data_IF_701705631692
#
_entry.id   IF_701705631692
#
_cell.length_a   1.000
_cell.length_b   1.000
_cell.length_c   1.000
_cell.angle_alpha   90.00
_cell.angle_beta   90.00
_cell.angle_gamma   90.00
#
_symmetry.space_group_name_H-M   'P 1'
#
loop_
_entity.id
_entity.type
_entity.pdbx_description
1 polymer ?
#
# COMPACT_ATOMS: atom_id res chain seq x y z
N UNK A 1 12.40 7.05 12.50
CA UNK A 1 12.42 7.42 11.60
C UNK A 1 11.95 8.79 11.26
N UNK A 2 12.12 9.69 12.31
CA UNK A 2 12.43 11.13 11.79
C UNK A 2 13.57 11.56 10.94
N UNK A 3 14.74 10.69 11.74
CA UNK A 3 16.00 11.23 10.94
C UNK A 3 15.59 10.92 9.03
N UNK A 4 15.63 9.46 8.62
CA UNK A 4 15.25 9.34 7.29
C UNK A 4 14.39 10.91 6.66
N UNK A 5 13.03 10.73 7.19
CA UNK A 5 12.04 11.54 7.02
C UNK A 5 13.45 13.51 6.67
N UNK A 6 14.38 13.83 7.99
CA UNK A 6 14.88 14.46 7.67
C UNK A 6 16.12 14.81 6.31
N UNK A 7 16.29 13.26 6.25
CA UNK A 7 17.34 13.46 5.00
C UNK A 7 16.44 13.71 3.87
N UNK A 8 15.77 13.19 3.70
CA UNK A 8 14.56 13.32 2.35
C UNK A 8 13.82 14.38 2.14
N UNK A 9 13.72 14.83 2.94
CA UNK A 9 13.36 17.04 2.93
C UNK A 9 14.31 17.45 2.65
N UNK A 10 15.70 17.58 3.73
CA UNK A 10 16.56 18.25 3.06
C UNK A 10 17.39 17.84 1.59
N UNK A 11 17.30 16.47 1.30
CA UNK A 11 17.99 16.03 0.05
C UNK A 11 17.20 16.52 -1.11
N UNK A 12 15.69 16.30 -0.55
CA UNK A 12 15.31 16.64 -2.36
C UNK A 12 14.45 18.14 -2.64
N UNK A 13 14.17 18.60 -1.45
CA UNK A 13 13.47 20.18 -1.24
C UNK A 13 14.72 21.26 -1.92
N UNK A 14 15.76 20.70 -2.06
CA UNK A 14 17.32 21.82 -2.20
C UNK A 14 18.04 21.45 -3.39
N UNK A 15 17.10 20.32 -4.02
CA UNK A 15 17.52 19.33 -5.30
C UNK A 15 17.19 19.92 -6.70
N UNK A 16 17.21 20.30 -7.08
CA UNK A 16 16.55 21.42 -8.77
C UNK A 16 16.23 19.86 -9.51
N UNK A 17 16.90 19.50 -9.60
CA UNK A 17 16.84 18.21 -10.48
C UNK A 17 15.19 17.20 -10.03
N UNK A 18 15.06 17.22 -8.88
CA UNK A 18 14.09 16.39 -8.19
C UNK A 18 12.45 16.91 -8.26
N UNK A 19 12.02 16.29 -8.96
CA UNK A 19 10.61 16.42 -9.27
C UNK A 19 9.42 15.48 -8.70
N UNK A 20 8.69 15.99 -8.01
CA UNK A 20 7.17 15.56 -7.20
C UNK A 20 6.26 15.04 -8.04
N UNK A 21 6.22 13.57 -7.71
CA UNK A 21 4.61 12.92 -8.58
C UNK A 21 3.62 13.17 -8.61
N UNK A 22 2.89 13.16 -9.61
CA UNK A 22 1.33 13.41 -9.94
C UNK A 22 0.79 14.11 -8.93
N UNK A 23 0.12 14.92 -8.20
CA UNK A 23 -0.84 15.73 -7.36
C UNK A 23 0.34 15.46 -6.15
N UNK A 24 1.73 15.50 -6.05
CA UNK A 24 2.03 15.60 -4.63
C UNK A 24 2.67 16.81 -4.10
N UNK A 25 2.98 17.59 -5.13
CA UNK A 25 3.78 18.75 -5.29
C UNK A 25 2.96 20.07 -4.36
N UNK A 26 2.10 20.01 -3.94
CA UNK A 26 1.42 20.86 -2.67
C UNK A 26 0.97 20.25 -1.38
N UNK A 27 1.51 19.24 -1.58
CA UNK A 27 1.50 18.58 -0.18
C UNK A 27 2.96 17.91 0.30
N UNK A 28 3.52 18.24 -0.46
CA UNK A 28 5.31 17.45 -0.62
C UNK A 28 5.42 16.44 -0.06
N UNK A 29 4.78 15.42 -0.79
CA UNK A 29 5.09 14.14 -0.49
C UNK A 29 5.65 13.20 -1.37
N UNK A 30 7.28 13.14 -0.64
CA UNK A 30 7.63 12.55 -0.95
C UNK A 30 7.53 11.10 -0.44
N UNK A 31 7.22 11.06 0.42
CA UNK A 31 7.00 9.32 1.59
C UNK A 31 6.13 9.32 2.37
N UNK A 32 5.90 7.59 2.87
CA UNK A 32 4.77 7.50 3.83
C UNK A 32 5.65 5.96 4.45
N UNK A 33 5.75 6.20 5.56
CA UNK A 33 6.43 5.26 6.49
C UNK A 33 5.17 5.03 7.95
N UNK A 34 5.33 4.08 8.01
CA UNK A 34 4.54 3.60 9.33
C UNK A 34 5.28 1.71 9.49
N UNK A 35 5.92 1.82 10.63
CA UNK A 35 6.97 0.92 11.26
C UNK A 35 8.15 0.50 9.97
N UNK A 36 8.37 -0.60 9.84
CA UNK A 36 9.49 -0.71 8.91
C UNK A 36 8.99 -0.55 7.15
N UNK A 37 7.79 -0.54 7.45
CA UNK A 37 7.15 0.19 5.59
C UNK A 37 7.22 1.10 5.23
N UNK A 38 7.56 1.51 3.72
CA UNK A 38 8.04 2.33 3.23
C UNK A 38 7.74 2.69 1.66
N UNK A 39 7.28 3.82 1.54
CA UNK A 39 6.35 4.06 0.18
C UNK A 39 7.66 5.51 -0.01
N UNK A 40 7.81 5.57 -1.08
CA UNK A 40 8.54 6.36 -1.77
C UNK A 40 7.46 7.03 -3.31
N UNK A 41 7.81 8.50 -3.50
CA UNK A 41 6.84 9.16 -4.37
C UNK A 41 7.66 9.88 -5.32
N UNK A 42 8.16 9.89 -6.49
CA UNK A 42 8.93 11.02 -7.56
C UNK A 42 8.48 11.26 -8.39
N UNK A 43 8.72 11.52 -9.54
CA UNK A 43 8.48 11.75 -10.60
C UNK A 43 9.24 10.69 -11.47
N UNK A 44 8.45 10.08 -12.31
CA UNK A 44 9.24 8.63 -13.24
C UNK A 44 10.04 9.17 -14.26
N UNK A 45 11.14 9.84 -13.84
CA UNK A 45 12.40 10.57 -14.70
C UNK A 45 13.41 10.01 -13.82
N UNK A 46 14.72 9.90 -14.40
CA UNK A 46 16.06 9.32 -14.05
C UNK A 46 16.44 10.71 -13.18
N UNK A 47 16.23 11.95 -13.32
CA UNK A 47 16.77 12.82 -12.72
C UNK A 47 16.06 12.89 -10.85
N UNK A 48 14.70 12.34 -10.69
CA UNK A 48 14.42 12.39 -9.69
C UNK A 48 14.31 10.95 -9.14
N UNK A 49 14.51 9.88 -9.22
CA UNK A 49 14.83 8.95 -8.74
C UNK A 49 16.31 8.99 -8.40
N UNK A 50 17.26 9.28 -9.16
CA UNK A 50 18.94 9.03 -8.77
C UNK A 50 18.64 9.84 -7.52
N UNK A 51 18.32 11.31 -7.35
CA UNK A 51 18.03 11.84 -6.24
C UNK A 51 17.46 11.43 -5.14
N UNK A 52 16.32 10.33 -5.49
CA UNK A 52 15.73 9.99 -4.25
C UNK A 52 16.56 8.77 -3.82
N UNK A 53 17.26 8.11 -4.75
CA UNK A 53 18.09 6.82 -4.21
C UNK A 53 19.21 7.15 -3.56
N UNK A 54 20.22 8.52 -3.83
CA UNK A 54 21.45 9.27 -3.04
C UNK A 54 21.11 9.29 -1.92
N UNK A 55 19.63 10.35 -1.53
CA UNK A 55 19.33 10.00 -0.29
C UNK A 55 19.23 8.94 0.65
N UNK A 56 18.63 7.86 0.13
CA UNK A 56 18.62 6.62 0.82
C UNK A 56 19.74 6.02 0.63
N UNK A 57 20.94 5.76 0.24
CA UNK A 57 22.23 6.17 -0.37
C UNK A 57 22.86 6.73 1.19
N UNK A 58 22.54 7.86 1.35
CA UNK A 58 23.13 8.61 2.12
C UNK A 58 22.98 8.25 3.63
N UNK A 59 21.68 8.41 4.10
CA UNK A 59 20.85 7.66 4.83
C UNK A 59 21.75 6.32 5.35
N UNK A 60 21.54 5.33 4.36
CA UNK A 60 22.21 3.65 4.63
C UNK A 60 23.13 4.17 5.31
N UNK A 61 24.49 4.98 4.54
CA UNK A 61 25.74 4.76 5.28
C UNK A 61 25.92 5.45 6.55
N UNK A 62 25.30 6.73 7.15
CA UNK A 62 24.66 7.34 8.45
C UNK A 62 24.36 6.01 9.69
N UNK A 63 23.25 5.29 8.66
CA UNK A 63 22.47 4.65 9.95
C UNK A 63 22.78 2.86 9.93
N UNK A 64 23.45 2.40 9.14
CA UNK A 64 23.72 1.62 8.79
C UNK A 64 22.47 0.88 8.07
N UNK A 65 21.22 0.94 8.09
CA UNK A 65 20.37 0.41 7.62
C UNK A 65 19.66 0.35 5.98
N UNK A 66 19.61 -0.64 5.26
CA UNK A 66 19.42 -0.96 3.91
C UNK A 66 18.18 -1.55 3.15
N UNK A 67 18.34 -0.92 2.38
CA UNK A 67 16.39 -1.66 1.40
C UNK A 67 16.85 -2.31 1.49
N UNK A 68 15.43 -3.65 1.40
CA UNK A 68 16.31 -5.07 1.02
C UNK A 68 15.42 -4.89 -0.41
N UNK A 69 16.75 -5.73 -1.04
CA UNK A 69 15.93 -5.35 -2.66
C UNK A 69 15.28 -6.67 -3.21
N UNK A 70 15.29 -7.83 -2.26
CA UNK A 70 13.75 -8.70 -2.29
C UNK A 70 12.44 -8.35 -1.79
N UNK A 71 12.39 -7.59 -1.01
CA UNK A 71 11.28 -6.80 -0.70
C UNK A 71 11.02 -5.53 -1.17
N UNK A 72 11.72 -4.84 -1.47
CA UNK A 72 11.63 -3.39 -2.36
C UNK A 72 11.39 -3.31 -3.60
N UNK A 73 10.06 -2.67 -4.32
CA UNK A 73 9.36 -3.36 -5.75
C UNK A 73 9.19 -1.78 -6.39
N UNK A 74 9.32 -1.31 -7.22
CA UNK A 74 9.04 -0.47 -7.94
C UNK A 74 7.71 -0.57 -8.87
N UNK A 75 6.81 0.36 -8.72
CA UNK A 75 5.81 0.21 -9.52
C UNK A 75 5.58 1.77 -10.32
N UNK A 76 5.21 1.69 -11.53
CA UNK A 76 5.33 2.93 -12.59
C UNK A 76 4.12 3.23 -13.03
N UNK A 77 3.63 4.32 -13.48
CA UNK A 77 2.39 4.53 -13.86
C UNK A 77 2.71 5.69 -14.93
N UNK A 78 2.18 5.44 -16.29
CA UNK A 78 2.48 6.43 -17.34
C UNK A 78 4.24 6.87 -17.57
N UNK A 79 4.78 5.81 -17.38
CA UNK A 79 6.57 5.90 -17.48
C UNK A 79 6.62 5.30 -19.23
N UNK A 80 7.91 5.97 -19.98
CA UNK A 80 8.01 5.20 -21.22
C UNK A 80 9.37 3.87 -20.68
N UNK A 81 9.03 2.60 -21.43
CA UNK A 81 9.85 1.46 -21.34
C UNK A 81 10.90 1.63 -20.93
N UNK A 82 11.85 2.55 -21.97
CA UNK A 82 12.92 2.77 -22.15
C UNK A 82 13.32 3.59 -20.52
N UNK A 83 12.50 4.34 -19.53
CA UNK A 83 13.20 4.88 -18.39
C UNK A 83 12.97 4.08 -16.78
N UNK A 84 12.20 2.91 -17.83
CA UNK A 84 11.66 1.93 -16.96
C UNK A 84 13.16 0.65 -16.72
N UNK A 85 13.13 0.28 -17.84
CA UNK A 85 14.37 -0.54 -17.96
C UNK A 85 15.67 -0.07 -17.51
N UNK A 86 15.58 1.21 -17.76
CA UNK A 86 17.40 2.41 -17.25
C UNK A 86 17.05 1.91 -15.32
N UNK A 87 15.91 2.40 -15.08
CA UNK A 87 15.56 2.52 -13.64
C UNK A 87 15.68 1.15 -13.10
N UNK A 88 15.27 0.05 -13.27
CA UNK A 88 15.33 -1.01 -12.90
C UNK A 88 16.55 -1.73 -12.74
N UNK A 89 17.34 -1.64 -14.16
CA UNK A 89 19.05 -1.53 -14.02
C UNK A 89 19.53 -0.66 -12.84
N UNK A 90 19.68 0.57 -12.53
CA UNK A 90 20.14 1.79 -11.75
C UNK A 90 20.18 1.38 -10.31
N UNK A 91 18.60 0.90 -9.69
CA UNK A 91 17.63 0.43 -8.60
C UNK A 91 18.53 -0.88 -8.21
N UNK A 92 18.70 -1.89 -9.09
CA UNK A 92 18.64 -3.02 -9.04
C UNK A 92 17.44 -4.06 -8.10
N UNK A 93 16.12 -3.33 -7.91
CA UNK A 93 14.94 -3.39 -7.69
C UNK A 93 13.77 -4.59 -8.53
N UNK A 94 12.62 -5.15 -8.55
CA UNK A 94 11.86 -5.71 -9.32
C UNK A 94 11.10 -4.18 -9.77
N UNK A 95 10.32 -4.61 -10.64
CA UNK A 95 9.08 -4.05 -11.10
C UNK A 95 7.87 -4.74 -10.58
N UNK A 96 6.87 -3.78 -9.93
CA UNK A 96 5.50 -4.44 -9.50
C UNK A 96 4.84 -3.76 -10.41
N UNK A 97 3.09 -4.77 -10.18
CA UNK A 97 2.18 -4.50 -11.25
C UNK A 97 1.14 -3.96 -9.69
N UNK A 98 0.12 -3.03 -10.04
CA UNK A 98 -1.33 -2.25 -9.44
C UNK A 98 -1.93 -3.83 -9.45
N UNK A 99 -2.84 -4.10 -8.29
CA UNK A 99 -2.34 -2.99 -7.34
C UNK A 99 -1.63 -3.56 -6.31
N UNK A 100 -1.28 -1.92 -5.58
CA UNK A 100 0.46 -2.09 -4.80
C UNK A 100 -0.71 -2.75 -3.09
N UNK A 101 -0.23 -3.55 -2.23
CA UNK A 101 -0.92 -3.73 -1.36
C UNK A 101 -0.16 -2.85 0.27
N UNK A 102 -0.62 -2.42 0.53
CA UNK A 102 -0.02 -1.21 1.75
C UNK A 102 -0.91 -1.56 3.24
N UNK A 103 -0.13 -1.81 4.25
CA UNK A 103 -0.82 -1.92 5.85
C UNK A 103 -2.25 -3.15 5.41
N UNK A 104 -1.68 -3.51 4.51
CA UNK A 104 -3.25 -4.92 4.32
C UNK A 104 -4.64 -3.89 3.12
N UNK A 105 -4.40 -3.26 3.11
CA UNK A 105 -5.16 -2.18 1.92
C UNK A 105 -4.54 -2.03 0.47
N UNK A 106 -5.11 -2.49 -0.75
CA UNK A 106 -4.60 -2.26 -1.98
C UNK A 106 -4.81 -0.84 -2.07
N UNK A 107 -3.55 -0.30 -2.73
CA UNK A 107 -3.40 1.16 -3.76
C UNK A 107 -3.87 0.82 -4.46
N UNK A 108 -4.97 1.60 -5.32
CA UNK A 108 -5.72 1.11 -6.78
C UNK A 108 -5.90 2.50 -7.33
N UNK A 109 -5.04 2.98 -8.78
CA UNK A 109 -4.54 3.78 -9.37
C UNK A 109 -6.19 4.30 -10.18
N UNK A 110 -6.84 2.67 -10.30
CA UNK A 110 -8.26 3.18 -10.79
C UNK A 110 -9.54 3.34 -9.68
N UNK A 111 -10.77 3.45 -10.46
CA UNK A 111 -12.09 3.14 -9.22
C UNK A 111 -11.76 1.33 -8.83
N UNK A 112 -12.34 1.91 -7.48
CA UNK A 112 -12.53 0.52 -6.89
C UNK A 112 -13.48 -0.60 -7.70
N UNK A 113 -12.99 -1.75 -8.00
CA UNK A 113 -13.45 -2.80 -8.77
C UNK A 113 -14.22 -4.14 -7.74
N UNK A 114 -14.85 -4.44 -7.88
CA UNK A 114 -15.25 -5.91 -7.34
C UNK A 114 -13.86 -6.77 -7.12
N UNK A 115 -13.06 -6.77 -8.21
CA UNK A 115 -11.96 -7.84 -8.08
C UNK A 115 -10.94 -7.08 -6.95
N UNK A 116 -10.69 -5.62 -6.27
CA UNK A 116 -10.24 -5.34 -5.87
C UNK A 116 -11.04 -5.86 -4.27
N UNK A 117 -11.84 -5.92 -3.90
CA UNK A 117 -12.13 -6.46 -2.77
C UNK A 117 -12.28 -7.85 -2.75
N UNK A 118 -11.20 -8.56 -3.56
CA UNK A 118 -11.94 -9.88 -3.37
C UNK A 118 -10.83 -10.36 -2.07
N UNK A 119 -10.10 -9.78 -1.75
CA UNK A 119 -8.79 -9.71 -0.94
C UNK A 119 -9.97 -9.63 0.60
N UNK A 120 -10.75 -8.56 0.94
CA UNK A 120 -11.51 -8.46 1.85
C UNK A 120 -12.44 -9.73 2.05
N UNK A 121 -13.02 -10.10 0.91
CA UNK A 121 -14.17 -10.89 1.07
C UNK A 121 -13.47 -12.24 1.15
N UNK A 122 -11.97 -12.36 0.43
CA UNK A 122 -11.49 -13.63 1.41
C UNK A 122 -11.09 -14.15 2.86
N UNK A 123 -10.68 -12.85 3.38
CA UNK A 123 -10.23 -12.71 4.32
C UNK A 123 -11.69 -12.63 5.44
N UNK A 124 -12.47 -12.01 5.23
CA UNK A 124 -13.93 -12.54 5.82
C UNK A 124 -14.23 -13.87 6.02
N UNK A 125 -14.21 -14.59 4.43
CA UNK A 125 -14.59 -15.70 4.86
C UNK A 125 -13.62 -16.84 5.20
N UNK A 126 -12.55 -16.44 5.20
CA UNK A 126 -11.68 -17.59 6.66
C UNK A 126 -11.90 -16.97 7.72
N UNK A 127 -12.35 -15.81 8.07
CA UNK A 127 -12.65 -15.56 9.16
C UNK A 127 -13.77 -16.60 9.69
N UNK A 128 -14.65 -16.38 8.66
CA UNK A 128 -15.76 -17.17 9.25
C UNK A 128 -16.04 -18.60 9.19
N UNK A 129 -15.04 -19.16 8.31
CA UNK A 129 -14.46 -20.71 8.02
C UNK A 129 -14.45 -21.47 9.36
N UNK A 130 -13.27 -20.37 9.71
CA UNK A 130 -12.61 -20.78 11.40
C UNK A 130 -13.71 -21.05 12.18
N UNK A 131 -14.41 -20.27 12.78
CA UNK A 131 -15.88 -20.21 13.15
C UNK A 131 -16.80 -21.45 13.20
N UNK A 132 -16.84 -21.46 11.90
CA UNK A 132 -18.49 -22.48 11.52
C UNK A 132 -17.86 -24.01 11.86
N UNK A 133 -17.08 -24.17 12.24
CA UNK A 133 -16.16 -25.46 12.93
C UNK A 133 -16.61 -25.50 14.53
N UNK A 134 -16.68 -24.16 14.95
CA UNK A 134 -17.08 -24.17 16.21
C UNK A 134 -18.19 -24.59 16.69
N UNK A 135 -17.98 -25.23 17.90
CA UNK A 135 -19.37 -25.47 18.77
C UNK A 135 -20.05 -24.12 19.48
N UNK A 136 -20.40 -23.15 18.70
CA UNK A 136 -20.84 -21.43 19.21
C UNK A 136 -22.16 -21.29 19.12
N UNK A 137 -23.07 -20.59 20.08
CA UNK A 137 -23.87 -20.44 19.53
C UNK A 137 -24.28 -19.48 18.90
N UNK A 138 -25.68 -19.12 18.57
CA UNK A 138 -25.88 -17.74 18.00
C UNK A 138 -25.82 -16.65 18.52
N UNK A 139 -25.51 -16.68 19.89
CA UNK A 139 -25.14 -15.43 20.53
C UNK A 139 -23.48 -15.58 20.80
N UNK A 140 -22.69 -15.98 20.21
CA UNK A 140 -21.34 -16.26 19.74
C UNK A 140 -21.06 -15.57 18.58
N UNK A 141 -21.74 -16.35 17.83
CA UNK A 141 -21.79 -15.67 16.15
C UNK A 141 -22.30 -14.25 15.85
N UNK A 142 -23.45 -13.75 17.05
CA UNK A 142 -23.73 -12.61 16.62
C UNK A 142 -22.52 -11.53 17.28
N UNK A 143 -22.31 -12.20 18.28
CA UNK A 143 -21.15 -11.19 18.66
C UNK A 143 -19.70 -11.07 18.18
N UNK A 144 -19.71 -12.18 17.51
CA UNK A 144 -18.53 -12.33 16.36
C UNK A 144 -18.33 -11.28 15.53
N UNK A 145 -19.72 -11.55 14.74
CA UNK A 145 -19.87 -10.65 13.59
C UNK A 145 -20.27 -8.82 13.77
N UNK A 146 -20.42 -8.83 15.21
CA UNK A 146 -20.69 -6.81 15.71
C UNK A 146 -19.44 -6.88 15.82
N UNK A 147 -18.20 -7.42 16.41
CA UNK A 147 -16.89 -7.04 16.92
C UNK A 147 -15.45 -7.10 15.87
N UNK A 148 -16.18 -8.65 15.15
CA UNK A 148 -14.93 -8.86 14.67
C UNK A 148 -14.86 -8.51 12.82
N UNK A 149 -16.47 -9.24 12.04
CA UNK A 149 -16.16 -9.10 11.00
C UNK A 149 -17.08 -7.39 10.42
N UNK A 150 -18.05 -6.94 11.12
CA UNK A 150 -17.90 -5.51 11.05
C UNK A 150 -16.81 -4.61 11.30
N UNK A 151 -15.88 -4.75 12.37
CA UNK A 151 -14.80 -3.70 12.27
C UNK A 151 -14.40 -4.28 11.40
N UNK A 152 -13.82 -5.24 10.66
CA UNK A 152 -12.69 -5.82 9.17
C UNK A 152 -13.53 -4.52 7.95
N UNK A 153 -14.82 -5.04 7.96
CA UNK A 153 -15.83 -4.56 6.76
C UNK A 153 -15.64 -2.58 6.89
N UNK A 154 -15.25 -2.00 8.45
CA UNK A 154 -15.64 -0.90 8.92
C UNK A 154 -14.07 -0.28 8.50
N UNK A 155 -13.29 -1.01 8.99
CA UNK A 155 -11.61 -0.45 8.88
C UNK A 155 -11.36 -0.68 6.88
N UNK A 156 -12.17 -1.24 6.28
CA UNK A 156 -12.02 -1.13 4.80
C UNK A 156 -12.50 0.04 4.28
N UNK A 157 -14.23 0.50 4.74
CA UNK A 157 -14.76 1.58 4.26
C UNK A 157 -14.57 2.83 4.60
N UNK A 158 -13.64 2.95 5.81
CA UNK A 158 -13.24 4.26 5.88
C UNK A 158 -12.23 4.45 5.01
N UNK A 159 -11.04 3.93 4.09
CA UNK A 159 -10.46 4.16 2.67
C UNK A 159 -10.76 4.02 1.85
N UNK A 160 -11.55 2.95 1.60
CA UNK A 160 -11.72 2.59 -0.05
C UNK A 160 -13.90 2.71 -0.08
N UNK A 161 -13.99 3.20 -1.07
CA UNK A 161 -15.51 3.48 -1.36
C UNK A 161 -15.96 2.03 -2.16
N UNK A 162 -16.56 1.56 -0.67
CA UNK A 162 -17.17 0.15 -0.88
C UNK A 162 -18.40 0.23 -2.02
N UNK A 163 -18.24 -0.63 -3.54
CA UNK A 163 -19.84 -0.46 -4.15
C UNK A 163 -20.66 -1.20 -4.06
N UNK A 164 -21.86 -1.11 -4.55
CA UNK A 164 -23.19 -1.36 -3.80
C UNK A 164 -23.39 -3.29 -4.06
N UNK A 165 -22.43 -3.25 -4.70
CA UNK A 165 -21.88 -4.99 -5.34
C UNK A 165 -21.44 -6.00 -4.40
N UNK A 166 -20.09 -5.12 -3.60
CA UNK A 166 -19.26 -5.65 -2.70
C UNK A 166 -20.36 -5.41 -1.19
N UNK A 167 -20.84 -4.63 -0.98
CA UNK A 167 -21.73 -4.61 0.62
C UNK A 167 -22.65 -5.76 0.51
N UNK A 168 -23.74 -5.73 -0.76
CA UNK A 168 -24.70 -7.24 -1.00
C UNK A 168 -23.74 -8.59 -0.98
N UNK A 169 -22.67 -8.55 -1.47
CA UNK A 169 -21.82 -9.58 -1.30
C UNK A 169 -21.27 -9.99 0.09
N UNK A 170 -21.01 -9.20 0.72
CA UNK A 170 -20.34 -9.19 2.56
C UNK A 170 -21.35 -9.35 3.26
N UNK A 171 -22.93 -8.53 3.05
CA UNK A 171 -23.99 -9.23 4.01
C UNK A 171 -24.43 -10.05 3.51
N UNK A 172 -24.62 -10.62 2.45
CA UNK A 172 -25.12 -12.26 2.17
C UNK A 172 -23.66 -13.32 3.03
N UNK A 173 -22.73 -12.69 2.92
CA UNK A 173 -21.87 -13.53 3.93
C UNK A 173 -21.92 -13.65 5.32
N UNK A 174 -22.14 -12.16 5.54
CA UNK A 174 -23.00 -12.39 7.35
C UNK A 174 -24.53 -12.98 7.48
N UNK A 175 -25.29 -12.71 6.57
CA UNK A 175 -26.20 -14.09 6.83
C UNK A 175 -26.14 -15.10 6.22
N UNK A 176 -25.12 -15.97 6.18
CA UNK A 176 -24.61 -17.05 5.73
C UNK A 176 -23.86 -17.73 7.07
N UNK A 177 -23.84 -16.69 8.25
CA UNK A 177 -22.50 -17.03 9.46
C UNK A 177 -24.15 -17.20 10.60
N UNK A 178 -24.89 -15.97 10.49
CA UNK A 178 -25.58 -16.02 11.23
C UNK A 178 -26.19 -17.60 11.18
#
# INVERSE_FOLDING_TARGET
>A
MEVLTAYLKKGLNNNDVFSNHWRTKELQLHHLMFADDLLLFCRGDDGSIRAMMQCITKFSSCSGLRPNPHKSVMFFCNVEPQVISNTLNLTGFQSGTFPLKYLGLPIITSKVRLHDCNFLIQRLCNKIDSWTNGFLRFSGHLQLLKTVLFGIQNFWASYLFLTKCVLTKIQSLFAKFL
#
